data_IF_042616866006
#
_entry.id   IF_042616866006
#
_cell.length_a   1.000
_cell.length_b   1.000
_cell.length_c   1.000
_cell.angle_alpha   90.00
_cell.angle_beta   90.00
_cell.angle_gamma   90.00
#
_symmetry.space_group_name_H-M   'P 1'
#
loop_
_entity.id
_entity.type
_entity.pdbx_description
1 polymer ?
#
# COMPACT_ATOMS: atom_id res chain seq x y z
N UNK A 1 -9.38 4.70 -7.55
CA UNK A 1 -10.49 3.86 -7.71
C UNK A 1 -10.28 3.47 -6.18
N UNK A 2 -11.67 2.50 -6.06
CA UNK A 2 -11.41 1.99 -4.37
C UNK A 2 -9.87 0.86 -4.53
N UNK A 3 -9.50 0.09 -5.32
CA UNK A 3 -8.51 -0.26 -5.21
C UNK A 3 -7.52 0.57 -5.04
N UNK A 4 -7.24 1.81 -5.69
CA UNK A 4 -5.88 2.71 -5.19
C UNK A 4 -5.89 2.91 -4.08
N UNK A 5 -7.34 3.35 -3.45
CA UNK A 5 -7.25 3.60 -1.76
C UNK A 5 -7.17 2.60 -1.03
N UNK A 6 -7.53 1.21 -1.14
CA UNK A 6 -7.19 0.77 -0.17
C UNK A 6 -5.47 -0.15 -0.63
N UNK A 7 -4.99 0.42 -1.52
CA UNK A 7 -3.09 0.14 -1.26
C UNK A 7 -2.70 1.28 -1.19
N UNK A 8 -2.95 2.41 -0.89
CA UNK A 8 -2.87 3.55 -0.85
C UNK A 8 -2.46 3.61 1.12
N UNK A 9 -3.75 2.69 1.69
CA UNK A 9 -3.70 2.28 2.86
C UNK A 9 -3.04 1.19 3.57
N UNK A 10 -2.94 0.08 2.41
CA UNK A 10 -1.88 -0.99 2.86
C UNK A 10 -0.57 -0.69 2.48
N UNK A 11 -0.26 0.52 1.86
CA UNK A 11 1.14 0.88 1.99
C UNK A 11 1.52 1.79 3.09
N UNK A 12 0.93 2.40 3.41
CA UNK A 12 0.77 3.41 4.80
C UNK A 12 1.09 2.88 5.94
N UNK A 13 -0.13 1.92 6.19
CA UNK A 13 -0.09 0.88 7.73
C UNK A 13 1.47 0.01 7.52
N UNK A 14 1.60 -0.82 6.53
CA UNK A 14 3.42 -1.37 6.54
C UNK A 14 4.22 -0.29 6.55
N UNK A 15 4.13 0.87 6.10
CA UNK A 15 5.17 1.72 6.26
C UNK A 15 5.31 2.53 7.88
N UNK A 16 4.29 2.49 8.27
CA UNK A 16 3.76 2.67 9.74
C UNK A 16 4.63 1.69 11.01
N UNK A 17 3.89 0.97 10.52
CA UNK A 17 4.32 -0.64 11.01
C UNK A 17 5.85 -0.80 10.71
N UNK A 18 6.69 -0.13 10.05
CA UNK A 18 8.15 -0.47 9.68
C UNK A 18 8.99 0.36 10.52
N UNK A 19 8.34 1.71 10.60
CA UNK A 19 8.74 2.71 11.51
C UNK A 19 8.56 2.13 13.45
N UNK A 20 7.78 1.87 13.63
CA UNK A 20 7.37 1.31 15.28
C UNK A 20 8.21 -0.12 15.53
N UNK A 21 8.71 -1.34 14.09
CA UNK A 21 9.71 -2.09 14.50
C UNK A 21 11.25 -1.26 14.34
N UNK A 22 11.48 -0.38 13.48
CA UNK A 22 12.45 0.06 13.91
C UNK A 22 12.76 0.76 15.18
N UNK A 23 11.30 1.47 15.56
CA UNK A 23 11.91 2.35 16.90
C UNK A 23 11.55 1.09 18.14
N UNK A 24 10.99 -0.03 18.11
CA UNK A 24 11.21 -1.14 18.92
C UNK A 24 13.10 -1.59 19.10
N UNK A 25 13.20 -1.91 17.21
CA UNK A 25 14.81 -2.12 17.62
C UNK A 25 15.70 -1.45 18.25
N UNK A 26 15.56 -0.03 17.66
CA UNK A 26 16.56 1.50 18.17
C UNK A 26 16.33 1.24 19.67
N UNK A 27 15.26 0.95 21.05
CA UNK A 27 15.60 0.99 22.01
C UNK A 27 16.41 0.22 22.86
N UNK A 28 17.12 1.10 23.71
CA UNK A 28 18.26 1.13 24.16
C UNK A 28 18.11 0.10 25.53
N UNK A 29 18.56 -0.22 26.64
CA UNK A 29 18.33 -1.46 27.35
C UNK A 29 17.57 -0.46 28.86
N UNK A 30 17.61 1.39 28.70
CA UNK A 30 17.39 1.67 30.00
C UNK A 30 16.38 2.76 29.72
N UNK A 31 15.46 2.00 27.68
CA UNK A 31 14.58 2.19 27.83
C UNK A 31 13.25 2.40 28.82
N UNK A 32 12.28 3.47 28.59
CA UNK A 32 11.13 3.11 29.72
C UNK A 32 10.42 1.84 29.72
N UNK A 33 9.81 1.02 30.10
CA UNK A 33 9.27 0.02 30.72
C UNK A 33 7.77 0.50 29.46
N UNK A 34 7.39 1.58 30.04
CA UNK A 34 5.79 2.41 29.53
C UNK A 34 5.93 3.04 27.75
N UNK A 35 7.26 3.04 27.56
CA UNK A 35 7.19 3.10 26.29
C UNK A 35 7.87 2.30 25.01
N UNK A 36 8.37 0.94 25.66
CA UNK A 36 8.30 -0.53 24.99
C UNK A 36 6.91 -1.27 25.27
N UNK A 37 5.98 -0.64 25.90
CA UNK A 37 4.95 -1.78 26.14
C UNK A 37 3.57 -0.53 24.94
N UNK A 38 3.70 0.04 25.07
CA UNK A 38 3.35 1.24 24.32
C UNK A 38 2.84 1.31 22.89
N UNK A 39 5.05 0.81 22.40
CA UNK A 39 5.07 0.87 20.37
C UNK A 39 4.79 -0.72 20.60
N UNK A 40 4.59 -1.91 21.35
CA UNK A 40 4.21 -2.89 21.44
C UNK A 40 2.82 -3.06 21.10
N UNK A 41 1.72 -2.55 21.80
CA UNK A 41 0.80 -2.52 21.85
C UNK A 41 0.31 -1.72 20.36
N UNK A 42 0.81 -0.53 20.10
CA UNK A 42 0.87 0.21 18.86
C UNK A 42 1.04 -0.71 17.21
N UNK A 43 2.10 -1.67 17.76
CA UNK A 43 2.75 -2.73 17.11
C UNK A 43 1.71 -3.55 16.35
N UNK A 44 0.50 -4.14 17.80
CA UNK A 44 -0.66 -5.20 17.43
C UNK A 44 -1.60 -5.02 16.63
N UNK A 45 -1.78 -3.24 16.87
CA UNK A 45 -2.66 -3.03 16.24
C UNK A 45 -2.34 -2.21 14.71
N UNK A 46 -0.76 -2.41 14.77
CA UNK A 46 -1.11 -1.85 13.32
C UNK A 46 -1.10 -2.82 12.24
N UNK A 47 -0.60 -4.34 12.58
CA UNK A 47 -0.84 -6.01 12.61
C UNK A 47 -2.18 -6.25 12.03
N UNK A 48 -3.12 -5.83 13.03
CA UNK A 48 -4.47 -6.12 13.16
C UNK A 48 -5.47 -5.04 11.62
N UNK A 49 -5.11 -3.95 11.65
CA UNK A 49 -4.84 -3.39 10.57
C UNK A 49 -4.54 -3.55 9.34
N UNK A 50 -3.44 -4.23 8.99
CA UNK A 50 -2.98 -4.19 8.04
C UNK A 50 -3.79 -5.50 7.53
N UNK A 51 -4.21 -6.48 8.44
CA UNK A 51 -5.28 -7.78 8.01
C UNK A 51 -6.29 -7.20 7.38
N UNK A 52 -6.79 -6.18 8.35
CA UNK A 52 -8.53 -6.20 7.91
C UNK A 52 -7.99 -5.18 6.16
N UNK A 53 -7.20 -4.58 6.43
CA UNK A 53 -6.54 -4.14 4.94
C UNK A 53 -6.48 -4.86 3.67
N UNK A 54 -5.85 -6.20 3.77
CA UNK A 54 -5.85 -6.96 3.20
C UNK A 54 -6.83 -7.93 2.84
N UNK A 55 -7.83 -8.17 3.66
CA UNK A 55 -9.15 -8.53 3.54
C UNK A 55 -10.15 -7.54 2.52
N UNK A 56 -10.00 -6.42 2.99
CA UNK A 56 -10.84 -5.14 2.21
C UNK A 56 -9.90 -5.36 0.76
N UNK A 57 -9.03 -5.63 0.45
CA UNK A 57 -8.03 -5.57 -1.03
C UNK A 57 -8.89 -7.17 -1.62
N UNK A 58 -8.81 -8.15 -1.33
CA UNK A 58 -9.63 -9.40 -1.89
C UNK A 58 -11.07 -8.73 -2.04
N UNK A 59 -11.94 -8.02 -1.00
CA UNK A 59 -13.20 -7.82 -1.38
C UNK A 59 -13.26 -6.79 -2.39
N UNK A 60 -12.17 -5.78 -2.64
CA UNK A 60 -12.39 -4.93 -3.64
C UNK A 60 -11.92 -5.53 -4.90
N UNK A 61 -11.37 -6.78 -4.93
CA UNK A 61 -10.95 -7.29 -6.35
C UNK A 61 -11.92 -8.40 -6.58
N UNK A 62 -12.68 -9.20 -5.62
CA UNK A 62 -14.16 -9.96 -5.88
C UNK A 62 -14.95 -8.79 -6.31
N UNK A 63 -15.24 -7.80 -5.85
CA UNK A 63 -15.62 -6.91 -6.49
C UNK A 63 -15.70 -6.85 -8.32
N UNK A 64 -14.09 -6.01 -8.49
CA UNK A 64 -13.98 -5.70 -9.35
C UNK A 64 -14.10 -6.90 -10.77
N UNK A 65 -13.82 -7.88 -10.53
CA UNK A 65 -14.53 -9.09 -11.31
C UNK A 65 -15.97 -9.19 -11.43
N UNK A 66 -16.68 -9.09 -10.30
CA UNK A 66 -18.37 -9.20 -10.31
C UNK A 66 -18.38 -8.00 -11.48
N UNK A 67 -17.94 -7.16 -11.39
CA UNK A 67 -18.34 -6.09 -12.58
C UNK A 67 -18.31 -5.73 -13.64
N UNK A 68 -16.92 -6.89 -13.64
CA UNK A 68 -16.15 -7.24 -15.27
C UNK A 68 -17.11 -8.20 -15.74
N UNK A 69 -17.42 -9.13 -14.93
CA UNK A 69 -18.33 -10.11 -15.41
C UNK A 69 -19.87 -9.47 -15.62
N UNK A 70 -20.42 -8.81 -15.21
CA UNK A 70 -21.42 -8.05 -15.34
C UNK A 70 -21.61 -7.27 -16.30
N UNK A 71 -20.79 -6.15 -17.06
CA UNK A 71 -20.51 -5.78 -18.27
C UNK A 71 -20.25 -6.46 -19.39
N UNK A 72 -19.20 -7.29 -19.02
CA UNK A 72 -19.25 -8.22 -20.27
C UNK A 72 -20.69 -9.00 -21.02
N UNK A 73 -21.46 -9.57 -20.34
CA UNK A 73 -23.10 -9.44 -20.41
C UNK A 73 -23.96 -8.56 -21.31
N UNK A 74 -23.07 -7.40 -21.33
CA UNK A 74 -23.79 -6.27 -22.52
C UNK A 74 -22.73 -5.86 -23.07
N UNK A 75 -21.63 -6.14 -23.29
CA UNK A 75 -20.86 -5.71 -24.38
C UNK A 75 -20.79 -6.77 -25.66
N UNK A 76 -20.80 -6.18 -27.16
CA UNK A 76 -20.21 -6.52 -28.11
C UNK A 76 -19.21 -7.52 -28.17
N UNK A 77 -18.55 -8.26 -28.63
CA UNK A 77 -17.30 -9.49 -28.66
C UNK A 77 -16.54 -7.63 -28.76
N UNK A 78 -16.54 -7.29 -29.88
CA UNK A 78 -15.65 -6.68 -30.29
C UNK A 78 -15.28 -5.36 -29.01
N UNK A 79 -16.23 -4.76 -28.20
CA UNK A 79 -16.11 -4.10 -27.11
C UNK A 79 -15.46 -4.83 -25.85
N UNK A 80 -15.93 -5.61 -25.53
CA UNK A 80 -15.34 -6.78 -24.46
C UNK A 80 -13.82 -6.58 -24.30
N UNK A 81 -13.24 -6.83 -25.64
CA UNK A 81 -11.68 -7.06 -25.43
C UNK A 81 -10.98 -5.56 -24.74
N UNK A 82 -11.67 -4.66 -25.73
CA UNK A 82 -11.69 -3.13 -25.47
C UNK A 82 -11.98 -2.56 -24.02
N UNK A 83 -12.47 -2.79 -23.41
CA UNK A 83 -12.84 -3.15 -22.34
C UNK A 83 -12.22 -3.77 -20.92
N UNK A 84 -11.03 -4.98 -21.34
CA UNK A 84 -10.14 -5.92 -20.54
C UNK A 84 -9.57 -5.70 -20.65
N UNK A 85 -9.01 -4.93 -22.11
CA UNK A 85 -7.67 -4.16 -22.34
C UNK A 85 -7.38 -3.07 -21.40
N UNK A 86 -8.12 -2.41 -21.16
CA UNK A 86 -8.25 -0.87 -20.67
C UNK A 86 -8.30 -1.18 -19.21
N UNK A 87 -9.13 -2.33 -18.42
CA UNK A 87 -9.28 -2.48 -17.28
C UNK A 87 -7.52 -2.63 -16.78
N UNK A 88 -6.99 -3.95 -17.42
CA UNK A 88 -5.91 -4.35 -17.43
C UNK A 88 -4.72 -3.04 -17.35
N UNK A 89 -5.00 -1.98 -18.61
CA UNK A 89 -3.68 -1.36 -18.90
C UNK A 89 -3.96 -0.41 -17.89
N UNK A 90 -4.97 -0.20 -17.21
CA UNK A 90 -4.95 1.18 -16.51
C UNK A 90 -4.31 0.50 -15.01
N UNK A 91 -4.42 -0.38 -14.26
CA UNK A 91 -4.06 -1.30 -13.38
C UNK A 91 -2.35 -1.42 -13.45
N UNK A 92 -1.99 -1.59 -14.51
CA UNK A 92 0.15 -1.46 -14.69
C UNK A 92 0.12 -0.01 -15.02
N UNK A 93 -0.56 1.16 -15.68
CA UNK A 93 -0.18 2.59 -15.85
C UNK A 93 0.40 3.01 -13.96
N UNK A 94 -0.99 2.66 -13.19
CA UNK A 94 -0.82 2.78 -11.99
C UNK A 94 0.42 2.40 -11.10
N UNK A 95 -0.05 1.12 -11.55
CA UNK A 95 1.20 0.65 -10.68
C UNK A 95 2.54 0.63 -10.76
N UNK A 96 2.96 0.89 -12.27
CA UNK A 96 4.43 2.13 -12.74
C UNK A 96 4.45 3.16 -12.46
N UNK A 97 3.50 4.48 -11.97
CA UNK A 97 3.27 5.48 -11.83
C UNK A 97 4.04 5.00 -10.23
N UNK A 98 3.45 4.75 -9.37
CA UNK A 98 3.63 4.60 -8.28
C UNK A 98 5.20 4.35 -8.22
N UNK A 99 5.59 2.94 -8.92
CA UNK A 99 7.40 2.59 -8.95
C UNK A 99 7.93 3.61 -8.87
N UNK A 100 7.63 4.56 -9.74
CA UNK A 100 8.47 6.00 -10.15
C UNK A 100 8.47 6.95 -9.19
N UNK A 101 7.22 7.30 -8.44
CA UNK A 101 7.24 8.09 -6.95
C UNK A 101 8.44 7.57 -6.27
N UNK A 102 7.87 6.36 -6.08
CA UNK A 102 8.91 6.10 -5.18
C UNK A 102 10.05 6.00 -5.36
N UNK A 103 10.96 6.07 -6.52
CA UNK A 103 12.17 6.09 -6.88
C UNK A 103 12.58 7.39 -6.90
N UNK A 104 11.87 8.38 -7.40
CA UNK A 104 11.97 10.01 -7.44
C UNK A 104 12.09 9.97 -5.49
N UNK A 105 11.09 9.56 -4.86
CA UNK A 105 11.17 9.93 -3.54
C UNK A 105 12.87 9.37 -2.54
N UNK A 106 13.04 8.26 -3.03
CA UNK A 106 14.46 8.13 -2.58
C UNK A 106 15.28 8.52 -2.69
N UNK A 107 15.57 8.79 -4.55
CA UNK A 107 16.60 9.99 -4.87
C UNK A 107 16.40 11.39 -4.11
N UNK A 108 15.40 11.94 -3.81
CA UNK A 108 15.20 13.41 -2.88
C UNK A 108 15.50 13.06 -1.51
N UNK A 109 15.54 11.65 -1.01
CA UNK A 109 15.84 11.54 0.17
C UNK A 109 17.22 11.77 0.33
N UNK A 110 18.19 10.50 -0.52
CA UNK A 110 19.56 10.71 -0.91
C UNK A 110 20.00 11.56 -0.86
N UNK A 111 19.62 12.67 -2.10
CA UNK A 111 20.49 14.19 -2.59
C UNK A 111 20.31 14.78 -1.07
N UNK A 112 19.30 14.88 -0.09
CA UNK A 112 19.14 15.68 1.14
C UNK A 112 19.98 15.55 2.56
N UNK A 113 20.29 14.13 2.54
CA UNK A 113 21.44 13.45 3.50
C UNK A 113 22.99 13.33 3.07
N UNK A 114 22.91 13.64 1.81
CA UNK A 114 24.40 14.20 1.24
C UNK A 114 24.12 15.62 1.30
N UNK A 115 23.26 16.27 1.34
CA UNK A 115 23.77 18.00 0.99
C UNK A 115 23.86 18.50 2.90
N UNK A 116 23.14 17.49 3.83
CA UNK A 116 23.23 17.27 5.71
C UNK A 116 24.47 17.18 5.95
N UNK A 117 25.36 16.13 5.43
CA UNK A 117 26.53 15.74 5.69
C UNK A 117 27.68 16.48 5.34
N UNK A 118 27.39 17.62 4.15
CA UNK A 118 28.71 19.05 3.86
C UNK A 118 28.30 19.62 4.83
#
# INVERSE_FOLDING_TARGET
GDLDKVVNLLLSLSGRLARVETALGSLGPHAPAEDKLALREKQRLLVAQLEDAKELKEHVGRREEAVGAMVARYLPPEHLQDYQHFVKMKSALIAEQRELEEKIKLGQEQLRCLRESL
#
